data_IF_798243200246
#
_entry.id   IF_798243200246
#
_cell.length_a   1.000
_cell.length_b   1.000
_cell.length_c   1.000
_cell.angle_alpha   90.00
_cell.angle_beta   90.00
_cell.angle_gamma   90.00
#
_symmetry.space_group_name_H-M   'P 1'
#
loop_
_entity.id
_entity.type
_entity.pdbx_description
1 polymer ?
#
# COMPACT_ATOMS: atom_id res chain seq x y z
N UNK A 1 20.79 7.68 -7.03
CA UNK A 1 19.62 8.26 -7.88
C UNK A 1 18.63 8.72 -6.50
N UNK A 2 18.19 9.64 -7.46
CA UNK A 2 16.99 10.50 -6.26
C UNK A 2 15.66 10.27 -6.41
N UNK A 3 15.13 9.60 -4.88
CA UNK A 3 13.85 9.56 -5.52
C UNK A 3 12.64 9.56 -4.68
N UNK A 4 11.08 9.97 -4.94
CA UNK A 4 10.09 9.42 -3.63
C UNK A 4 9.57 8.25 -3.33
N UNK A 5 9.77 7.82 -2.02
CA UNK A 5 9.04 6.44 -1.59
C UNK A 5 7.48 6.58 -2.08
N UNK A 6 6.71 5.62 -2.86
CA UNK A 6 5.27 5.57 -2.74
C UNK A 6 5.12 4.71 -1.63
N UNK A 7 6.00 4.54 -0.92
CA UNK A 7 5.19 3.08 -0.14
C UNK A 7 3.94 3.36 0.67
N UNK A 8 3.25 3.30 0.63
CA UNK A 8 1.80 3.45 1.54
C UNK A 8 1.26 1.82 2.15
N UNK A 9 2.56 1.27 2.94
CA UNK A 9 1.60 0.57 4.10
C UNK A 9 0.78 1.35 4.90
N UNK A 10 0.08 0.76 6.02
CA UNK A 10 -1.13 1.01 7.06
C UNK A 10 0.00 2.37 8.07
N UNK A 11 -0.66 3.32 7.99
CA UNK A 11 0.38 4.48 8.65
C UNK A 11 1.91 5.12 8.10
N UNK A 12 1.73 5.28 6.32
CA UNK A 12 2.61 5.80 5.68
C UNK A 12 1.74 7.37 5.59
N UNK A 13 2.64 8.04 5.41
CA UNK A 13 2.18 9.58 4.84
C UNK A 13 1.99 9.17 3.51
N UNK A 14 1.04 10.49 3.08
CA UNK A 14 0.27 10.20 1.47
C UNK A 14 1.53 11.03 0.85
N UNK A 15 2.57 11.93 1.32
CA UNK A 15 3.37 12.97 0.34
C UNK A 15 4.45 11.99 -0.24
N UNK A 16 4.94 10.67 0.35
CA UNK A 16 5.87 9.92 0.29
C UNK A 16 7.20 10.64 1.25
N UNK A 17 8.14 9.95 1.05
CA UNK A 17 9.84 10.00 1.70
C UNK A 17 10.60 10.34 0.26
N UNK A 18 11.76 11.52 0.72
CA UNK A 18 12.14 11.53 -0.22
C UNK A 18 13.66 10.73 0.85
N UNK A 19 13.83 10.36 -1.06
CA UNK A 19 15.03 8.81 -0.50
C UNK A 19 15.85 9.12 -2.06
N UNK A 20 17.64 8.62 -1.07
CA UNK A 20 18.34 8.47 -1.83
C UNK A 20 19.03 7.15 -2.12
N UNK A 21 18.54 6.37 -3.08
CA UNK A 21 18.96 4.78 -3.59
C UNK A 21 20.55 5.00 -4.01
N UNK A 22 21.22 4.20 -3.48
CA UNK A 22 22.49 3.76 -4.58
C UNK A 22 22.32 2.42 -4.71
N UNK A 23 22.91 2.59 -6.08
CA UNK A 23 22.85 1.48 -7.22
C UNK A 23 24.37 1.35 -7.12
N UNK A 24 25.27 -0.26 -7.25
CA UNK A 24 26.22 -0.20 -7.50
C UNK A 24 25.51 -0.49 -9.12
N UNK A 25 27.42 -0.91 -10.22
CA UNK A 25 27.47 -0.92 -11.38
C UNK A 25 26.43 -2.71 -12.10
N UNK A 26 26.31 -2.85 -11.28
CA UNK A 26 25.42 -4.19 -11.29
C UNK A 26 23.74 -4.14 -11.31
N UNK A 27 23.38 -2.76 -11.44
CA UNK A 27 22.05 -2.52 -10.94
C UNK A 27 21.72 -2.79 -9.48
N UNK A 28 22.34 -3.34 -8.51
CA UNK A 28 21.76 -3.66 -7.14
C UNK A 28 21.73 -2.31 -6.30
N UNK A 29 20.65 -2.45 -5.76
CA UNK A 29 20.06 -1.40 -4.84
C UNK A 29 21.30 -1.77 -3.50
N UNK A 30 22.54 -0.78 -2.67
CA UNK A 30 22.75 -1.11 -1.76
C UNK A 30 22.77 -0.51 -0.63
N UNK A 31 22.47 0.64 -0.77
CA UNK A 31 21.98 1.26 0.48
C UNK A 31 20.79 2.51 0.21
N UNK A 32 20.43 2.82 1.02
CA UNK A 32 19.29 4.09 1.00
C UNK A 32 19.46 4.82 2.28
N UNK A 33 19.40 6.09 1.64
CA UNK A 33 19.33 7.21 2.91
C UNK A 33 18.33 8.36 2.64
N UNK A 34 18.24 9.13 3.71
CA UNK A 34 17.08 10.06 3.11
C UNK A 34 17.98 11.76 2.49
N UNK A 35 16.97 12.17 1.60
CA UNK A 35 17.13 13.17 0.82
C UNK A 35 17.14 14.32 1.63
N UNK A 36 18.27 15.08 1.97
CA UNK A 36 18.17 16.66 2.86
C UNK A 36 17.43 17.37 2.02
N UNK A 37 17.47 17.28 0.61
CA UNK A 37 16.38 18.24 -0.40
C UNK A 37 15.08 18.13 -0.42
N UNK A 38 14.66 16.99 0.19
CA UNK A 38 13.19 16.92 0.07
C UNK A 38 12.41 17.85 1.10
N UNK A 39 11.53 18.46 0.46
CA UNK A 39 10.61 19.60 1.14
C UNK A 39 9.69 19.21 2.34
N UNK A 40 9.58 17.85 2.51
CA UNK A 40 8.81 17.38 3.93
C UNK A 40 9.65 17.05 4.67
N UNK A 41 10.46 15.67 4.22
CA UNK A 41 11.04 14.63 5.18
C UNK A 41 12.38 14.82 5.56
N UNK A 42 13.10 16.18 4.52
CA UNK A 42 14.29 16.80 5.12
C UNK A 42 15.77 15.89 5.54
N UNK A 43 15.40 14.62 4.67
CA UNK A 43 16.67 13.66 5.22
C UNK A 43 16.60 12.55 6.32
N UNK A 44 15.01 12.85 6.79
CA UNK A 44 14.57 12.28 8.02
C UNK A 44 13.85 11.07 7.15
N UNK A 45 14.29 9.45 7.91
CA UNK A 45 13.32 8.47 7.29
C UNK A 45 12.71 7.64 7.85
N UNK A 46 11.89 6.70 8.20
CA UNK A 46 11.36 5.52 9.34
C UNK A 46 12.12 4.07 9.14
N UNK A 47 12.15 3.63 9.85
CA UNK A 47 12.67 1.81 9.53
C UNK A 47 12.23 1.27 8.03
N UNK A 48 11.02 1.69 8.13
CA UNK A 48 10.94 0.81 6.71
C UNK A 48 11.09 1.22 5.57
N UNK A 49 11.84 2.38 5.50
CA UNK A 49 12.28 3.20 3.85
C UNK A 49 14.23 2.69 4.33
N UNK A 50 14.15 2.71 5.54
CA UNK A 50 16.01 2.16 5.61
C UNK A 50 15.89 0.95 5.19
N UNK A 51 15.36 0.00 5.80
CA UNK A 51 14.85 -1.36 5.53
C UNK A 51 14.67 -2.13 4.09
N UNK A 52 14.40 -1.16 3.46
CA UNK A 52 13.82 -1.09 1.72
C UNK A 52 14.69 -1.55 0.82
N UNK A 53 16.39 -2.28 1.35
CA UNK A 53 17.38 -2.82 0.61
C UNK A 53 16.67 -4.30 0.71
N UNK A 54 16.84 -4.30 2.17
CA UNK A 54 16.50 -5.89 2.94
C UNK A 54 15.05 -6.79 2.45
N UNK A 55 14.41 -5.73 2.37
CA UNK A 55 12.51 -6.10 1.98
C UNK A 55 12.89 -6.47 0.32
N UNK A 56 13.57 -5.68 -0.71
CA UNK A 56 13.90 -5.83 -1.57
C UNK A 56 14.25 -7.62 -1.72
N UNK A 57 15.57 -7.34 -1.31
CA UNK A 57 16.65 -8.78 -1.61
C UNK A 57 15.90 -9.87 -0.52
N UNK A 58 14.60 -9.63 0.09
CA UNK A 58 14.61 -10.83 1.22
C UNK A 58 14.60 -11.99 0.42
N UNK A 59 15.16 -13.09 0.71
CA UNK A 59 14.94 -14.66 0.56
C UNK A 59 14.21 -14.97 1.19
N UNK A 60 12.49 -15.07 1.66
CA UNK A 60 11.51 -14.87 1.61
C UNK A 60 10.81 -14.97 0.46
N UNK A 61 11.24 -13.76 -0.36
CA UNK A 61 10.57 -13.41 -1.59
C UNK A 61 9.97 -13.58 -2.81
N UNK A 62 8.64 -14.41 -2.72
CA UNK A 62 8.03 -14.52 -4.14
C UNK A 62 8.42 -14.39 -5.26
N UNK A 63 9.08 -14.72 -6.28
CA UNK A 63 9.61 -14.83 -7.44
C UNK A 63 8.52 -14.62 -8.45
N UNK A 64 7.97 -16.31 -8.46
CA UNK A 64 7.18 -16.65 -9.18
C UNK A 64 5.77 -16.95 -8.95
N UNK A 65 4.72 -17.53 -9.56
CA UNK A 65 3.27 -17.42 -9.22
C UNK A 65 3.68 -18.73 -8.67
N UNK A 66 2.61 -18.78 -8.14
CA UNK A 66 2.49 -20.20 -6.87
C UNK A 66 0.72 -20.83 -7.13
N UNK A 67 0.85 -21.82 -7.29
CA UNK A 67 -0.25 -22.74 -7.31
C UNK A 67 -1.03 -23.52 -6.08
N UNK A 68 -2.04 -23.90 -6.00
CA UNK A 68 -2.48 -25.24 -4.97
C UNK A 68 -3.54 -26.09 -5.14
N UNK A 69 -3.61 -27.17 -5.16
CA UNK A 69 -4.88 -27.90 -5.27
C UNK A 69 -5.92 -27.39 -3.94
N UNK A 70 -7.03 -27.64 -4.96
CA UNK A 70 -8.00 -26.99 -3.49
C UNK A 70 -8.26 -27.76 -2.54
N UNK A 71 -7.82 -28.81 -2.51
CA UNK A 71 -8.14 -30.28 -1.41
C UNK A 71 -7.04 -30.05 -0.69
N UNK A 72 -5.92 -29.42 -1.12
CA UNK A 72 -4.88 -28.80 0.13
C UNK A 72 -4.62 -27.86 0.55
N UNK A 73 -5.45 -27.10 0.42
CA UNK A 73 -6.71 -25.73 1.04
C UNK A 73 -5.74 -25.96 2.76
N UNK A 74 -5.08 -24.82 3.31
CA UNK A 74 -4.11 -24.84 4.38
C UNK A 74 -3.08 -25.81 5.04
N UNK A 75 -2.36 -26.29 3.49
CA UNK A 75 -1.47 -26.96 3.76
C UNK A 75 0.32 -25.81 3.31
N UNK A 76 0.94 -25.65 4.05
CA UNK A 76 1.78 -24.62 3.20
C UNK A 76 3.05 -24.83 3.09
N UNK A 77 3.04 -26.90 2.59
CA UNK A 77 3.62 -26.92 2.34
C UNK A 77 3.21 -27.68 0.86
N UNK A 78 1.80 -27.21 0.36
CA UNK A 78 1.41 -27.69 -0.80
C UNK A 78 1.76 -26.60 -2.40
N UNK A 79 2.52 -26.00 -1.84
CA UNK A 79 2.58 -24.44 -3.16
C UNK A 79 3.29 -25.06 -4.27
N UNK A 80 3.34 -24.96 -4.79
CA UNK A 80 4.31 -24.83 -6.56
C UNK A 80 4.45 -23.83 -6.87
N UNK A 81 5.64 -24.16 -7.88
CA UNK A 81 5.80 -22.90 -8.32
C UNK A 81 5.15 -23.30 -10.04
N UNK A 82 4.28 -22.14 -10.66
CA UNK A 82 3.91 -22.21 -11.80
C UNK A 82 4.37 -20.91 -12.78
N UNK A 83 4.55 -21.23 -14.09
CA UNK A 83 4.63 -20.27 -14.78
C UNK A 83 3.27 -18.85 -14.40
N UNK A 84 3.49 -17.74 -15.42
CA UNK A 84 2.53 -16.65 -15.36
C UNK A 84 1.32 -17.01 -15.88
N UNK A 85 1.68 -17.58 -17.78
CA UNK A 85 1.04 -18.32 -18.86
C UNK A 85 0.02 -18.89 -17.82
N UNK A 86 0.52 -20.21 -17.05
CA UNK A 86 -0.52 -21.14 -16.19
C UNK A 86 -1.09 -20.40 -15.48
N UNK A 87 -0.31 -19.38 -14.25
CA UNK A 87 -1.84 -18.73 -13.58
C UNK A 87 -2.74 -18.21 -14.07
N UNK A 88 -2.64 -17.42 -15.63
CA UNK A 88 -3.38 -16.62 -16.00
C UNK A 88 -4.72 -17.58 -16.36
N UNK A 89 -4.10 -18.51 -17.03
CA UNK A 89 -5.05 -19.76 -17.42
C UNK A 89 -6.23 -20.33 -16.56
N UNK A 90 -5.34 -20.57 -15.41
CA UNK A 90 -6.15 -20.80 -14.41
C UNK A 90 -7.53 -20.08 -14.10
N UNK A 91 -7.01 -18.80 -13.92
CA UNK A 91 -7.66 -17.53 -13.28
C UNK A 91 -9.06 -17.46 -15.08
N UNK A 92 -8.08 -17.14 -15.80
CA UNK A 92 -9.48 -17.30 -17.03
C UNK A 92 -10.52 -18.62 -17.15
N UNK A 93 -10.29 -20.07 -16.79
CA UNK A 93 -10.82 -20.47 -16.88
C UNK A 93 -11.65 -20.79 -15.74
N UNK A 94 -11.04 -20.38 -14.49
CA UNK A 94 -12.26 -20.52 -13.41
C UNK A 94 -13.24 -19.47 -13.82
N UNK A 95 -12.89 -18.22 -13.75
CA UNK A 95 -13.48 -17.36 -14.56
C UNK A 95 -14.78 -17.65 -15.44
N UNK A 96 -14.61 -18.14 -16.36
CA UNK A 96 -15.36 -18.04 -17.43
C UNK A 96 -16.31 -19.36 -16.90
N UNK A 97 -15.79 -20.27 -16.50
CA UNK A 97 -16.62 -21.40 -15.89
C UNK A 97 -18.03 -20.65 -15.21
N UNK A 98 -17.09 -19.91 -13.63
CA UNK A 98 -18.08 -18.58 -13.02
C UNK A 98 -19.50 -18.13 -13.26
N UNK A 99 -18.51 -17.49 -14.31
CA UNK A 99 -19.53 -16.42 -15.16
C UNK A 99 -20.60 -17.73 -16.04
N UNK A 100 -20.54 -18.75 -16.73
CA UNK A 100 -21.30 -19.57 -17.07
C UNK A 100 -22.37 -19.87 -16.38
N UNK A 101 -21.83 -20.71 -15.26
CA UNK A 101 -22.88 -21.12 -14.16
C UNK A 101 -23.67 -20.08 -13.41
N UNK A 102 -23.62 -19.15 -12.75
CA UNK A 102 -23.66 -17.94 -11.76
C UNK A 102 -23.88 -16.83 -12.64
N UNK A 103 -23.13 -16.43 -13.27
CA UNK A 103 -23.51 -15.02 -13.67
C UNK A 103 -21.81 -13.59 -13.58
N UNK A 104 -21.32 -13.15 -14.08
CA UNK A 104 -20.35 -12.71 -13.23
C UNK A 104 -21.02 -11.45 -11.95
N UNK A 105 -22.13 -11.46 -11.55
CA UNK A 105 -22.86 -11.08 -10.25
C UNK A 105 -22.26 -12.07 -9.37
N UNK A 106 -21.61 -13.60 -8.92
CA UNK A 106 -21.28 -14.00 -8.33
C UNK A 106 -19.72 -13.96 -8.01
N UNK A 107 -19.04 -12.84 -8.96
CA UNK A 107 -18.27 -12.87 -8.23
C UNK A 107 -17.83 -11.25 -8.00
N UNK A 108 -16.60 -11.26 -6.90
CA UNK A 108 -16.48 -9.97 -5.98
C UNK A 108 -15.22 -9.27 -6.05
N UNK A 109 -14.98 -8.19 -6.62
CA UNK A 109 -13.89 -7.69 -5.92
C UNK A 109 -13.63 -7.36 -4.32
N UNK A 110 -12.50 -7.33 -4.20
CA UNK A 110 -11.77 -6.82 -2.64
C UNK A 110 -10.78 -6.23 -2.85
N UNK A 111 -10.91 -4.83 -1.87
CA UNK A 111 -9.38 -4.32 -2.26
C UNK A 111 -9.43 -4.08 -0.92
N UNK A 112 -8.05 -3.48 -0.48
CA UNK A 112 -7.82 -2.81 0.78
C UNK A 112 -7.27 -1.20 0.27
N UNK A 113 -6.17 -0.68 1.66
CA UNK A 113 -6.05 0.97 1.14
C UNK A 113 -4.55 0.95 0.49
N UNK A 114 -4.26 -0.36 0.11
CA UNK A 114 -2.99 0.07 -0.95
C UNK A 114 -2.71 1.10 -1.55
N UNK A 115 -2.17 2.08 -1.55
CA UNK A 115 -2.65 3.28 -2.28
C UNK A 115 -1.78 2.94 -3.88
N UNK A 116 -0.65 2.59 -3.65
CA UNK A 116 0.11 1.45 -4.90
C UNK A 116 -0.98 0.64 -5.60
N UNK A 117 -2.02 -0.07 -4.79
CA UNK A 117 -2.64 -0.72 -5.21
C UNK A 117 -4.17 -0.52 -5.72
N UNK A 118 -4.31 0.67 -5.08
CA UNK A 118 -5.81 1.61 -5.12
C UNK A 118 -6.14 1.41 -6.54
N UNK A 119 -5.33 1.83 -7.44
CA UNK A 119 -6.39 1.39 -9.26
C UNK A 119 -6.42 0.68 -9.26
N UNK A 120 -5.90 -0.50 -8.73
CA UNK A 120 -5.72 -1.90 -9.32
C UNK A 120 -7.16 -2.62 -8.53
N UNK A 121 -7.75 -1.81 -7.68
CA UNK A 121 -8.95 -2.41 -6.88
C UNK A 121 -10.26 -1.81 -7.60
N UNK A 122 -9.72 -1.02 -9.16
CA UNK A 122 -11.64 -1.18 -9.61
C UNK A 122 -11.54 -2.26 -11.09
N UNK A 123 -9.90 -2.64 -11.53
CA UNK A 123 -9.87 -3.24 -12.21
C UNK A 123 -11.01 -4.75 -12.20
N UNK A 124 -11.29 -5.58 -10.85
CA UNK A 124 -12.11 -6.07 -11.39
C UNK A 124 -13.60 -6.12 -11.90
N UNK A 125 -14.03 -4.93 -11.06
CA UNK A 125 -14.98 -4.53 -11.81
C UNK A 125 -15.11 -3.95 -13.54
N UNK A 126 -14.28 -3.60 -13.61
CA UNK A 126 -13.71 -3.10 -15.26
C UNK A 126 -13.37 -3.98 -16.08
N UNK A 127 -12.81 -4.85 -15.48
CA UNK A 127 -12.19 -6.03 -16.42
C UNK A 127 -13.15 -7.32 -16.61
N UNK A 128 -13.55 -7.48 -15.33
CA UNK A 128 -14.41 -8.44 -14.91
C UNK A 128 -15.61 -8.59 -14.74
N UNK A 129 -16.20 -7.37 -15.29
CA UNK A 129 -18.19 -6.74 -15.59
C UNK A 129 -18.72 -7.08 -14.13
N UNK A 130 -18.03 -7.35 -13.54
CA UNK A 130 -18.56 -7.61 -12.23
C UNK A 130 -19.45 -6.15 -11.73
N UNK A 131 -20.46 -6.27 -10.83
CA UNK A 131 -20.93 -5.19 -10.36
C UNK A 131 -20.46 -4.83 -8.53
N UNK A 132 -20.54 -6.16 -8.29
CA UNK A 132 -19.97 -6.33 -7.00
C UNK A 132 -18.14 -5.72 -6.51
N UNK A 133 -18.30 -4.89 -5.73
CA UNK A 133 -17.26 -4.35 -5.02
C UNK A 133 -16.82 -4.14 -3.63
N UNK A 134 -16.09 -4.57 -3.66
CA UNK A 134 -16.15 -4.86 -1.82
C UNK A 134 -14.60 -3.73 -1.25
N UNK A 135 -14.66 -2.69 -0.73
CA UNK A 135 -13.64 -1.59 -0.24
C UNK A 135 -13.53 -2.14 1.49
N UNK A 136 -14.05 -3.56 1.80
CA UNK A 136 -14.42 -3.92 3.10
C UNK A 136 -13.37 -3.26 4.22
N UNK A 137 -12.02 -3.92 4.35
CA UNK A 137 -11.00 -4.06 5.12
C UNK A 137 -10.58 -2.75 5.93
N UNK A 138 -10.32 -1.50 4.80
CA UNK A 138 -9.70 -0.28 4.61
C UNK A 138 -10.95 0.60 4.92
N UNK A 139 -12.42 1.03 4.38
CA UNK A 139 -13.55 1.35 4.74
C UNK A 139 -14.07 1.13 5.89
N UNK A 140 -14.18 -0.13 6.59
CA UNK A 140 -14.63 0.06 7.87
C UNK A 140 -13.46 -0.32 9.32
N UNK A 141 -12.36 -1.19 8.93
CA UNK A 141 -11.63 -1.50 10.09
C UNK A 141 -10.50 -0.06 10.38
N UNK A 142 -10.46 0.29 9.46
CA UNK A 142 -9.63 1.56 9.39
C UNK A 142 -9.65 3.14 9.06
N UNK A 143 -10.07 3.13 7.65
CA UNK A 143 -10.25 4.59 7.44
C UNK A 143 -11.58 4.93 7.66
N UNK A 144 -12.75 4.26 7.59
CA UNK A 144 -14.12 4.90 8.48
C UNK A 144 -14.41 4.75 9.52
N UNK A 145 -14.24 4.54 10.55
CA UNK A 145 -13.65 4.70 11.90
C UNK A 145 -12.68 6.41 11.98
N UNK A 146 -11.58 6.22 11.57
CA UNK A 146 -11.18 7.51 11.87
C UNK A 146 -11.21 8.78 11.27
N UNK A 147 -12.08 8.44 10.12
CA UNK A 147 -12.91 9.46 9.01
C UNK A 147 -13.96 10.56 9.79
N UNK A 148 -14.81 9.12 10.63
CA UNK A 148 -16.19 9.73 11.52
C UNK A 148 -15.64 10.26 12.36
N UNK A 149 -14.76 10.02 13.43
CA UNK A 149 -14.14 10.30 14.39
C UNK A 149 -13.59 11.72 14.11
N UNK A 150 -12.96 11.64 12.88
CA UNK A 150 -12.42 13.19 12.40
C UNK A 150 -13.34 14.45 12.46
N UNK A 151 -14.39 13.43 11.46
CA UNK A 151 -15.20 14.72 11.25
C UNK A 151 -16.11 15.31 12.45
N UNK A 152 -16.30 13.98 13.61
CA UNK A 152 -16.77 14.53 14.49
C UNK A 152 -16.31 15.32 15.21
N UNK A 153 -15.19 15.24 15.94
CA UNK A 153 -13.91 16.74 16.52
C UNK A 153 -13.72 17.41 15.86
N UNK A 154 -13.26 17.43 14.15
CA UNK A 154 -12.49 18.89 13.49
C UNK A 154 -13.89 19.50 12.49
N UNK A 155 -15.03 18.62 12.28
CA UNK A 155 -16.13 19.13 11.56
C UNK A 155 -15.14 18.60 9.85
N UNK A 156 -14.25 18.38 9.69
CA UNK A 156 -13.51 17.66 8.38
C UNK A 156 -13.37 16.31 8.62
N UNK A 157 -13.51 15.33 7.03
CA UNK A 157 -13.15 13.87 7.18
C UNK A 157 -11.94 13.42 7.05
N UNK A 158 -10.87 14.47 6.48
CA UNK A 158 -10.06 13.86 6.09
C UNK A 158 -8.99 15.03 6.78
N UNK A 159 -8.86 15.12 8.08
CA UNK A 159 -7.65 16.10 9.13
C UNK A 159 -6.33 15.07 8.97
N UNK A 160 -5.33 15.11 8.69
CA UNK A 160 -4.01 14.67 8.86
C UNK A 160 -3.03 15.70 9.57
N UNK A 161 -2.82 15.21 10.40
CA UNK A 161 -1.76 16.26 11.50
C UNK A 161 -0.62 15.93 11.24
N UNK A 162 0.04 17.08 10.84
CA UNK A 162 1.15 17.71 10.63
C UNK A 162 2.21 17.98 12.29
N UNK A 163 2.79 16.83 12.77
CA UNK A 163 3.86 17.43 13.97
C UNK A 163 5.00 17.60 13.61
N UNK A 164 5.29 17.55 11.88
CA UNK A 164 7.13 17.36 11.35
C UNK A 164 7.57 19.18 11.74
N UNK A 165 6.51 19.96 11.62
CA UNK A 165 7.04 21.20 11.26
C UNK A 165 7.78 21.55 9.50
N UNK A 166 7.45 21.18 8.93
CA UNK A 166 8.42 20.94 7.87
C UNK A 166 7.67 21.46 6.69
N UNK A 167 5.95 21.19 6.33
CA UNK A 167 4.87 22.04 5.86
C UNK A 167 5.31 23.24 5.35
N UNK A 168 5.36 23.69 4.29
CA UNK A 168 5.66 25.52 3.79
C UNK A 168 4.56 25.86 4.29
N UNK A 169 4.68 27.20 4.53
CA UNK A 169 3.24 27.82 4.54
C UNK A 169 2.66 27.91 5.88
N UNK A 170 2.96 27.15 6.61
CA UNK A 170 2.14 26.84 7.88
C UNK A 170 3.12 27.78 8.86
N UNK A 171 4.45 27.38 8.87
CA UNK A 171 5.13 28.03 10.19
C UNK A 171 5.67 29.19 10.48
N UNK A 172 5.29 29.99 9.05
CA UNK A 172 5.63 31.46 8.62
C UNK A 172 4.89 32.40 9.20
N UNK A 173 3.55 31.32 10.17
CA UNK A 173 2.10 32.37 10.57
C UNK A 173 2.29 32.45 12.33
N UNK A 174 2.77 33.88 12.42
CA UNK A 174 2.36 33.96 14.03
C UNK A 174 2.04 33.52 15.05
N UNK A 175 0.68 33.04 14.14
CA UNK A 175 -0.72 32.16 15.27
C UNK A 175 -0.74 30.49 14.92
N UNK A 176 0.47 30.01 14.79
CA UNK A 176 0.90 28.57 15.27
C UNK A 176 2.01 28.36 15.89
N UNK A 177 2.00 27.85 17.17
CA UNK A 177 2.49 27.52 18.02
C UNK A 177 3.05 26.17 17.37
N UNK A 178 4.65 26.16 17.82
CA UNK A 178 4.84 24.70 17.47
C UNK A 178 4.41 23.70 18.60
N UNK A 179 4.58 22.47 18.11
CA UNK A 179 3.91 21.27 19.21
C UNK A 179 5.21 21.30 19.89
N UNK A 180 5.03 21.25 21.43
CA UNK A 180 6.24 21.06 22.22
C UNK A 180 5.88 19.70 22.62
N UNK A 181 4.65 19.31 23.30
CA UNK A 181 4.28 17.88 23.57
C UNK A 181 3.50 16.63 22.87
N UNK A 182 4.04 15.61 22.38
CA UNK A 182 2.79 14.72 21.41
C UNK A 182 2.78 13.65 22.26
N UNK A 183 1.67 13.16 22.76
CA UNK A 183 1.08 11.70 23.58
C UNK A 183 0.49 11.03 22.01
N UNK A 184 1.19 9.95 22.75
CA UNK A 184 0.77 9.12 21.44
C UNK A 184 0.09 7.80 23.10
N UNK A 185 -1.60 7.39 22.25
CA UNK A 185 -2.18 6.88 22.85
C UNK A 185 -2.47 5.84 22.26
N UNK A 186 -1.93 4.70 22.36
CA UNK A 186 -2.42 3.33 21.20
C UNK A 186 -2.45 1.99 21.96
#
# INVERSE_FOLDING_TARGET
VTRTCPWSPPGCHPVGCGLKLYVNDEGRLVKVEGDENHPVTQGRLCPRCIALKDYVYSPARILTPLKRARADRGNAEAWEECSWDEAFAIVKENYERICEQYGPESIIGMSGTGREGGTMSLYPTMVFGTPNYCYMQSGYACYTPRLAAAAYITGTTYAEWDYSGALPGRWDDERYELTEVIVMWG
#
